data_IF_554326799966
#
_entry.id   IF_554326799966
#
_cell.length_a   1.000
_cell.length_b   1.000
_cell.length_c   1.000
_cell.angle_alpha   90.00
_cell.angle_beta   90.00
_cell.angle_gamma   90.00
#
_symmetry.space_group_name_H-M   'P 1'
#
loop_
_entity.id
_entity.type
_entity.pdbx_description
1 polymer ?
#
# COMPACT_ATOMS: atom_id res chain seq x y z
N UNK A 1 -15.78 5.48 25.32
CA UNK A 1 -14.92 3.90 24.89
C UNK A 1 -14.39 4.07 23.77
N UNK A 2 -13.35 4.02 24.48
CA UNK A 2 -12.23 4.41 23.05
C UNK A 2 -12.30 2.30 22.50
N UNK A 3 -12.32 2.59 20.99
CA UNK A 3 -12.57 1.33 20.03
C UNK A 3 -10.80 1.51 20.31
N UNK A 4 -10.53 0.41 20.32
CA UNK A 4 -9.01 -0.17 19.96
C UNK A 4 -9.01 -1.00 18.62
N UNK A 5 -8.23 -0.58 17.71
CA UNK A 5 -7.96 -1.02 16.24
C UNK A 5 -7.86 -3.09 16.56
N UNK A 6 -8.73 -3.83 15.87
CA UNK A 6 -8.17 -5.33 16.79
C UNK A 6 -7.15 -6.15 15.53
N UNK A 7 -5.94 -6.18 16.40
CA UNK A 7 -5.49 -7.08 15.45
C UNK A 7 -5.08 -8.64 15.37
N UNK A 8 -5.71 -9.24 14.65
CA UNK A 8 -5.34 -10.79 14.05
C UNK A 8 -4.33 -11.15 13.82
N UNK A 9 -3.82 -12.07 14.42
CA UNK A 9 -2.04 -12.75 14.24
C UNK A 9 -2.50 -13.45 12.90
N UNK A 10 -1.90 -12.68 11.62
CA UNK A 10 -1.27 -13.59 10.87
C UNK A 10 -0.69 -15.25 10.61
N UNK A 11 -0.92 -15.87 9.17
CA UNK A 11 -0.09 -17.23 9.29
C UNK A 11 1.48 -17.19 8.91
N UNK A 12 2.15 -17.87 9.21
CA UNK A 12 3.58 -17.84 9.04
C UNK A 12 3.95 -17.35 7.74
N UNK A 13 4.28 -16.36 7.75
CA UNK A 13 4.67 -15.69 5.88
C UNK A 13 4.32 -14.64 5.27
N UNK A 14 2.97 -14.01 6.00
CA UNK A 14 2.20 -12.94 5.60
C UNK A 14 2.35 -11.82 6.98
N UNK A 15 2.70 -10.34 6.11
CA UNK A 15 2.57 -9.31 7.20
C UNK A 15 1.11 -9.01 8.21
N UNK A 16 1.17 -7.88 8.95
CA UNK A 16 0.66 -7.86 10.28
C UNK A 16 -0.55 -7.74 9.40
N UNK A 17 -1.70 -7.66 9.83
CA UNK A 17 -3.40 -7.21 9.56
C UNK A 17 -4.23 -6.67 10.07
N UNK A 18 -4.35 -5.48 9.87
CA UNK A 18 -5.15 -4.21 10.76
C UNK A 18 -7.09 -3.81 10.30
N UNK A 19 -7.73 -3.83 10.48
CA UNK A 19 -9.21 -3.44 10.07
C UNK A 19 -9.08 -1.79 10.39
N UNK A 20 -9.53 -0.47 10.31
CA UNK A 20 -9.92 0.34 10.06
C UNK A 20 -11.21 0.64 10.52
N UNK A 21 -12.07 0.33 11.34
CA UNK A 21 -13.66 0.99 11.54
C UNK A 21 -13.91 2.02 10.50
N UNK A 22 -15.10 2.14 10.39
CA UNK A 22 -15.77 2.60 9.30
C UNK A 22 -16.02 4.61 10.27
N UNK A 23 -16.56 4.30 11.54
CA UNK A 23 -16.56 4.88 12.72
C UNK A 23 -15.15 6.08 12.70
N UNK A 24 -14.29 5.82 12.45
CA UNK A 24 -12.85 5.84 13.01
C UNK A 24 -12.54 7.26 11.54
N UNK A 25 -12.51 8.77 11.89
CA UNK A 25 -11.95 9.67 11.27
C UNK A 25 -10.36 9.13 10.70
N UNK A 26 -10.03 9.54 9.43
CA UNK A 26 -8.57 9.25 8.79
C UNK A 26 -7.50 9.37 9.40
N UNK A 27 -8.02 11.06 9.85
CA UNK A 27 -6.33 11.69 10.85
C UNK A 27 -6.69 10.98 11.79
N UNK A 28 -7.49 10.56 12.70
CA UNK A 28 -7.48 9.52 14.09
C UNK A 28 -6.97 8.39 13.70
N UNK A 29 -7.43 7.96 12.95
CA UNK A 29 -6.32 6.47 12.38
C UNK A 29 -5.30 6.56 11.56
N UNK A 30 -5.31 7.71 10.99
CA UNK A 30 -3.39 7.88 10.87
C UNK A 30 -2.92 7.62 12.37
N UNK A 31 -3.29 8.64 13.01
CA UNK A 31 -2.36 9.18 14.24
C UNK A 31 -2.08 7.81 14.90
N UNK A 32 -3.26 7.14 14.85
CA UNK A 32 -3.08 5.34 16.12
C UNK A 32 -1.93 5.02 14.98
N UNK A 33 -2.16 4.33 13.59
CA UNK A 33 -1.20 3.48 12.91
C UNK A 33 0.16 4.18 12.57
N UNK A 34 0.38 5.84 12.78
CA UNK A 34 1.70 6.24 12.56
C UNK A 34 2.99 5.40 13.45
N UNK A 35 3.06 5.27 14.91
CA UNK A 35 3.58 4.65 15.65
C UNK A 35 3.52 3.17 15.19
N UNK A 36 3.48 2.28 14.71
CA UNK A 36 3.43 0.85 14.05
C UNK A 36 4.34 1.40 12.74
N UNK A 37 4.24 2.41 12.01
CA UNK A 37 4.33 2.35 10.44
C UNK A 37 6.48 2.83 10.81
N UNK A 38 5.76 3.49 11.72
CA UNK A 38 7.75 3.80 12.20
C UNK A 38 8.39 2.81 12.67
N UNK A 39 7.71 1.74 13.94
CA UNK A 39 8.66 0.52 14.42
C UNK A 39 8.85 0.02 12.80
N UNK A 40 8.44 -0.28 11.81
CA UNK A 40 8.70 -1.20 10.92
C UNK A 40 10.13 -0.78 10.39
N UNK A 41 10.24 0.61 10.06
CA UNK A 41 11.43 1.15 9.74
C UNK A 41 12.81 0.39 10.72
N UNK A 42 12.75 0.62 11.91
CA UNK A 42 13.44 0.00 13.14
C UNK A 42 13.84 -1.58 12.94
N UNK A 43 12.79 -1.87 12.67
CA UNK A 43 12.58 -3.56 12.69
C UNK A 43 13.76 -3.97 11.43
N UNK A 44 12.87 -3.62 10.24
CA UNK A 44 14.27 -2.85 8.84
C UNK A 44 15.57 -2.98 9.09
N UNK A 45 16.15 -2.03 10.11
CA UNK A 45 17.20 -1.68 10.28
C UNK A 45 18.47 -2.74 10.53
N UNK A 46 19.29 -2.67 9.89
CA UNK A 46 20.68 -3.78 10.33
C UNK A 46 20.93 -3.65 11.40
N UNK A 47 20.49 -4.87 12.67
CA UNK A 47 21.17 -5.02 13.91
C UNK A 47 22.09 -4.27 14.16
N UNK A 48 22.99 -3.20 14.66
CA UNK A 48 24.16 -2.71 14.85
C UNK A 48 24.69 -4.02 15.52
N UNK A 49 25.69 -4.24 14.73
CA UNK A 49 27.04 -5.47 14.98
C UNK A 49 27.44 -5.14 15.99
N UNK A 50 27.40 -4.84 17.16
CA UNK A 50 27.88 -3.86 18.64
C UNK A 50 29.58 -5.49 18.45
N UNK A 51 30.73 -4.80 18.60
CA UNK A 51 31.92 -5.52 18.50
C UNK A 51 32.55 -5.83 17.61
N UNK A 52 33.28 -5.64 15.87
CA UNK A 52 33.81 -6.78 15.34
C UNK A 52 35.32 -5.94 16.25
N UNK A 53 35.81 -6.86 17.14
CA UNK A 53 37.42 -6.74 17.09
C UNK A 53 38.35 -6.63 16.38
N UNK A 54 38.67 -5.81 15.72
CA UNK A 54 39.68 -5.51 14.43
C UNK A 54 41.12 -6.76 14.53
N UNK A 55 41.04 -7.58 13.94
CA UNK A 55 42.18 -8.61 13.48
C UNK A 55 42.34 -7.87 12.12
N UNK A 56 43.76 -7.52 12.23
CA UNK A 56 43.93 -7.24 10.70
C UNK A 56 44.83 -8.35 9.90
N UNK A 57 43.91 -9.01 8.63
CA UNK A 57 44.41 -9.29 8.24
C UNK A 57 43.80 -9.29 6.28
N UNK A 58 44.21 -8.40 5.74
CA UNK A 58 43.59 -8.06 4.00
C UNK A 58 42.78 -9.16 3.71
N UNK A 59 41.90 -9.07 2.91
CA UNK A 59 41.98 -8.90 1.25
C UNK A 59 40.52 -8.27 1.38
N UNK A 60 40.67 -6.85 0.45
CA UNK A 60 39.29 -6.39 -0.03
C UNK A 60 38.43 -7.25 -0.72
N UNK A 61 37.38 -7.74 -0.09
CA UNK A 61 36.15 -8.27 -0.79
C UNK A 61 35.42 -7.04 -0.44
N UNK A 62 34.53 -6.18 -1.76
CA UNK A 62 33.96 -5.24 -1.50
C UNK A 62 32.65 -5.85 -0.81
N UNK A 63 32.38 -5.12 0.43
CA UNK A 63 31.15 -5.66 1.52
C UNK A 63 30.05 -5.64 0.69
N UNK A 64 29.13 -6.80 -0.37
CA UNK A 64 28.07 -7.21 -0.68
C UNK A 64 26.76 -6.63 -0.26
N UNK A 65 26.10 -5.22 -0.73
CA UNK A 65 25.52 -4.72 -0.52
C UNK A 65 24.32 -5.77 -0.38
N UNK A 66 24.19 -5.89 1.11
CA UNK A 66 22.72 -6.69 1.15
C UNK A 66 22.06 -6.07 0.83
N UNK A 67 21.03 -6.20 -0.02
CA UNK A 67 19.88 -5.62 -0.30
C UNK A 67 19.09 -5.28 0.92
N UNK A 68 18.88 -4.04 1.40
CA UNK A 68 18.22 -3.28 2.68
C UNK A 68 16.73 -3.72 2.05
N UNK A 69 15.55 -4.68 3.48
CA UNK A 69 14.92 -4.32 3.23
C UNK A 69 14.08 -2.83 3.76
N UNK A 70 12.82 -2.39 3.08
CA UNK A 70 12.16 -1.30 3.25
C UNK A 70 10.95 -1.75 3.36
N UNK A 71 10.33 -1.30 4.53
CA UNK A 71 8.94 -1.42 5.18
C UNK A 71 7.97 -1.14 3.78
N UNK A 72 6.92 -2.14 4.10
CA UNK A 72 6.02 -1.59 2.48
C UNK A 72 4.77 -1.37 3.22
N UNK A 73 3.65 -0.92 2.90
CA UNK A 73 2.29 -0.82 3.85
C UNK A 73 0.84 -0.50 2.84
N UNK A 74 0.55 -1.95 2.84
CA UNK A 74 -0.69 -1.83 2.21
C UNK A 74 -1.76 -1.48 2.52
N UNK A 75 -2.93 -0.50 2.23
CA UNK A 75 -4.05 0.09 2.24
C UNK A 75 -5.30 -0.21 1.28
N UNK A 76 -5.89 -1.16 1.93
CA UNK A 76 -7.02 -1.52 0.44
C UNK A 76 -8.14 -1.13 1.16
N UNK A 77 -9.60 -1.56 0.76
CA UNK A 77 -11.19 -1.38 0.70
C UNK A 77 -11.36 -0.75 -0.42
N UNK A 78 -13.14 -1.19 -0.43
CA UNK A 78 -13.76 -0.86 -1.05
C UNK A 78 -13.82 0.43 -1.72
N UNK A 79 -14.19 0.55 -3.43
CA UNK A 79 -14.20 2.51 -4.24
C UNK A 79 -14.86 3.18 -3.48
N UNK A 80 -14.62 4.21 -3.11
CA UNK A 80 -15.09 5.32 -2.29
C UNK A 80 -14.44 4.93 -0.55
N UNK A 81 -14.37 3.96 0.02
CA UNK A 81 -14.03 3.93 1.72
C UNK A 81 -13.35 4.98 1.97
N UNK A 82 -12.37 5.28 1.64
CA UNK A 82 -11.35 6.56 2.00
C UNK A 82 -10.03 6.19 2.25
N UNK A 83 -9.43 5.04 1.17
CA UNK A 83 -8.19 4.84 1.54
C UNK A 83 -7.29 5.84 1.04
N UNK A 84 -7.22 7.03 -0.02
CA UNK A 84 -6.54 8.14 -0.20
C UNK A 84 -6.60 8.79 0.57
N UNK A 85 -7.48 9.30 1.32
CA UNK A 85 -7.69 9.97 2.58
C UNK A 85 -7.02 9.32 3.38
N UNK A 86 -7.07 8.15 3.90
CA UNK A 86 -6.16 8.01 5.06
C UNK A 86 -4.65 7.65 4.72
N UNK A 87 -4.44 7.36 3.37
CA UNK A 87 -2.75 7.35 2.96
C UNK A 87 -2.41 8.71 2.96
N UNK A 88 -3.37 10.01 2.67
CA UNK A 88 -2.86 11.05 2.58
C UNK A 88 -2.13 11.57 3.71
N UNK A 89 -3.69 10.97 4.94
CA UNK A 89 -3.38 11.46 6.55
C UNK A 89 -1.89 10.67 7.06
N UNK A 90 -1.60 9.62 6.23
CA UNK A 90 -0.46 8.60 7.05
C UNK A 90 0.67 9.50 6.71
N UNK A 91 0.70 10.45 4.68
CA UNK A 91 2.04 10.83 4.80
C UNK A 91 2.17 12.32 5.01
N UNK A 92 1.26 12.80 5.62
CA UNK A 92 1.90 13.93 6.53
C UNK A 92 2.65 13.40 7.89
N UNK A 93 2.24 12.02 8.38
CA UNK A 93 2.90 12.24 9.90
C UNK A 93 4.66 11.04 9.67
N UNK A 94 4.52 10.66 7.93
CA UNK A 94 5.68 10.05 8.46
C UNK A 94 6.28 10.49 7.11
N UNK A 95 6.87 11.20 7.20
CA UNK A 95 8.39 12.12 6.56
C UNK A 95 8.85 10.91 6.04
N UNK A 96 9.53 10.84 4.63
CA UNK A 96 10.70 10.07 3.61
C UNK A 96 9.39 9.03 3.39
N UNK A 97 8.53 8.79 3.53
CA UNK A 97 7.19 7.63 2.95
C UNK A 97 7.20 7.54 1.56
N UNK A 98 7.33 7.17 0.23
CA UNK A 98 6.08 7.62 -0.61
C UNK A 98 4.96 6.83 -0.42
N UNK A 99 4.13 7.51 -1.35
CA UNK A 99 2.42 6.92 -1.59
C UNK A 99 2.31 6.39 -3.23
N UNK A 100 1.92 5.67 -3.14
CA UNK A 100 1.91 4.71 -4.27
C UNK A 100 0.29 4.44 -4.61
N UNK A 101 -0.77 4.97 -5.78
CA UNK A 101 -1.58 4.81 -5.83
C UNK A 101 -2.40 3.82 -7.36
N UNK A 102 -3.18 2.85 -6.78
CA UNK A 102 -3.48 2.08 -7.65
C UNK A 102 -3.87 1.80 -9.45
N UNK A 103 -4.60 3.23 -8.74
CA UNK A 103 -5.35 4.73 -9.63
C UNK A 103 -4.54 5.20 -10.93
N UNK A 104 -3.28 5.29 -10.55
CA UNK A 104 -2.16 5.71 -11.39
C UNK A 104 -1.61 4.44 -12.56
N UNK A 105 -1.90 2.94 -12.29
CA UNK A 105 -1.56 2.02 -13.36
C UNK A 105 -2.83 1.01 -13.63
N UNK A 106 -4.05 1.02 -13.52
CA UNK A 106 -5.14 0.25 -13.70
C UNK A 106 -5.33 0.65 -15.28
N UNK A 107 -5.36 -1.02 -15.74
CA UNK A 107 -5.50 -0.58 -17.27
C UNK A 107 -6.69 -0.57 -17.58
N UNK A 108 -7.47 0.29 -17.53
CA UNK A 108 -8.85 0.54 -17.66
C UNK A 108 -9.63 0.43 -16.68
N UNK A 109 -11.04 0.14 -17.00
CA UNK A 109 -12.23 0.13 -15.95
C UNK A 109 -12.25 -1.40 -15.86
N UNK A 110 -11.76 -2.19 -16.46
CA UNK A 110 -11.76 -3.45 -16.39
C UNK A 110 -10.32 -4.13 -15.48
N UNK A 111 -9.60 -3.28 -15.27
CA UNK A 111 -7.99 -3.46 -14.89
C UNK A 111 -7.81 -3.96 -13.67
N UNK A 112 -8.39 -4.08 -12.52
CA UNK A 112 -8.53 -4.28 -11.37
C UNK A 112 -7.55 -4.98 -11.14
N UNK A 113 -7.98 -6.46 -11.61
CA UNK A 113 -7.27 -7.74 -11.40
C UNK A 113 -5.40 -7.35 -11.66
N UNK A 114 -4.96 -7.20 -13.32
CA UNK A 114 -4.53 -6.52 -13.46
C UNK A 114 -3.44 -5.53 -12.23
N UNK A 115 -4.29 -3.97 -12.14
CA UNK A 115 -3.52 -3.38 -11.24
C UNK A 115 -2.90 -4.12 -10.23
N UNK A 116 -3.86 -4.93 -9.11
CA UNK A 116 -3.44 -5.37 -8.01
C UNK A 116 -2.51 -6.68 -8.09
N UNK A 117 -1.81 -7.14 -9.31
CA UNK A 117 -0.78 -7.83 -9.79
C UNK A 117 0.61 -6.94 -9.83
N UNK A 118 0.47 -5.63 -10.72
CA UNK A 118 1.38 -4.74 -10.52
C UNK A 118 1.85 -4.02 -8.74
N UNK A 119 0.63 -3.94 -8.10
CA UNK A 119 1.15 -3.80 -6.88
C UNK A 119 1.61 -5.12 -5.99
N UNK A 120 1.41 -5.96 -6.03
CA UNK A 120 2.17 -6.98 -5.87
C UNK A 120 3.77 -7.48 -5.92
N UNK A 121 3.89 -7.02 -7.27
CA UNK A 121 5.30 -7.17 -7.77
C UNK A 121 6.00 -5.79 -7.56
N UNK A 122 5.63 -5.02 -7.22
CA UNK A 122 6.59 -3.60 -6.85
C UNK A 122 6.60 -3.82 -4.93
N UNK A 123 5.48 -4.42 -4.70
CA UNK A 123 5.74 -5.07 -2.85
C UNK A 123 7.10 -5.61 -2.75
N UNK A 124 6.71 -6.70 -3.59
CA UNK A 124 8.16 -7.62 -3.41
C UNK A 124 9.38 -7.10 -3.93
N UNK A 125 9.61 -6.19 -5.13
CA UNK A 125 10.51 -5.84 -5.49
C UNK A 125 10.98 -4.63 -4.23
N UNK A 126 10.27 -3.87 -3.54
CA UNK A 126 10.77 -2.94 -2.47
C UNK A 126 11.25 -3.82 -1.42
N UNK A 127 10.87 -5.01 -0.95
CA UNK A 127 10.69 -5.66 -0.05
C UNK A 127 12.48 -6.31 -0.05
N UNK A 128 12.26 -6.98 -1.17
CA UNK A 128 13.79 -7.05 -1.26
C UNK A 128 14.53 -6.30 -1.62
N UNK A 129 14.35 -4.88 -1.34
CA UNK A 129 15.46 -3.78 -1.83
C UNK A 129 15.75 -3.45 -3.09
N UNK A 130 15.13 -3.70 -3.80
CA UNK A 130 15.25 -3.51 -5.35
C UNK A 130 14.07 -2.39 -5.79
N UNK A 131 14.64 -1.52 -6.49
CA UNK A 131 14.02 -0.78 -7.24
C UNK A 131 12.50 -1.37 -8.44
N UNK A 132 11.20 -0.40 -8.83
CA UNK A 132 10.42 -1.29 -9.54
C UNK A 132 10.05 -0.21 -10.10
N UNK A 133 9.11 -0.57 -11.28
CA UNK A 133 8.65 0.54 -12.15
C UNK A 133 7.16 -0.22 -12.22
N UNK A 134 5.80 1.22 -12.70
CA UNK A 134 4.85 0.61 -13.46
C UNK A 134 4.98 1.57 -14.88
N UNK A 135 3.98 0.85 -15.32
CA UNK A 135 3.41 1.76 -16.42
C UNK A 135 1.84 2.43 -16.31
N UNK A 136 2.44 3.63 -16.37
CA UNK A 136 1.23 4.88 -15.62
C UNK A 136 -0.49 4.50 -17.15
N UNK A 137 -1.55 4.58 -16.68
CA UNK A 137 -2.17 4.27 -16.84
C UNK A 137 -2.94 6.03 -17.70
N UNK A 138 -2.95 6.35 -18.75
CA UNK A 138 -3.82 7.77 -19.05
C UNK A 138 -5.30 7.62 -19.67
N UNK A 139 -5.49 7.98 -18.53
CA UNK A 139 -7.12 7.60 -18.65
C UNK A 139 -8.04 8.88 -19.57
N UNK A 140 -7.18 9.69 -20.05
CA UNK A 140 -7.82 10.32 -20.83
C UNK A 140 -7.79 9.88 -22.02
N UNK A 141 -6.26 9.20 -22.45
CA UNK A 141 -6.23 8.91 -24.12
C UNK A 141 -7.08 7.10 -23.76
N UNK A 142 -7.44 6.86 -22.57
CA UNK A 142 -7.51 5.48 -22.40
C UNK A 142 -6.73 4.57 -23.31
N UNK A 143 -5.45 4.77 -22.58
CA UNK A 143 -4.12 3.85 -23.06
C UNK A 143 -2.97 3.95 -22.08
N UNK A 144 -1.81 2.91 -22.48
CA UNK A 144 -0.35 3.01 -21.44
C UNK A 144 -0.01 4.21 -21.97
N UNK A 145 0.13 4.50 -21.11
CA UNK A 145 1.17 6.19 -20.51
C UNK A 145 2.65 5.67 -20.45
N UNK A 146 3.24 6.91 -19.40
CA UNK A 146 4.83 6.79 -19.43
C UNK A 146 4.85 5.82 -18.25
N UNK A 147 6.07 5.02 -18.47
CA UNK A 147 6.88 4.41 -17.26
C UNK A 147 7.10 4.76 -16.21
N UNK A 148 7.20 4.60 -15.00
CA UNK A 148 7.24 5.41 -14.01
C UNK A 148 7.96 4.56 -13.02
N UNK A 149 9.15 5.38 -12.59
CA UNK A 149 10.87 5.17 -11.75
C UNK A 149 10.05 4.89 -10.21
N UNK A 150 10.08 2.96 -9.47
CA UNK A 150 9.68 3.43 -8.05
C UNK A 150 11.15 3.45 -7.39
N UNK A 151 11.95 4.30 -6.83
CA UNK A 151 13.17 3.93 -6.08
C UNK A 151 12.68 3.26 -4.34
N UNK A 152 13.96 2.59 -3.90
CA UNK A 152 13.71 2.03 -2.85
C UNK A 152 13.52 2.61 -1.67
N UNK A 153 12.50 2.82 -1.38
CA UNK A 153 12.13 3.72 0.10
C UNK A 153 10.89 2.99 0.56
N UNK A 154 10.41 3.40 2.27
CA UNK A 154 9.37 3.06 2.84
C UNK A 154 8.28 3.45 1.71
N UNK A 155 7.39 2.40 2.30
CA UNK A 155 6.25 2.43 0.91
C UNK A 155 5.00 2.42 1.46
N UNK A 156 3.77 3.38 1.06
CA UNK A 156 2.54 2.87 1.28
C UNK A 156 2.30 2.82 -0.48
N UNK A 157 1.37 1.81 -0.51
CA UNK A 157 0.30 0.98 -1.70
C UNK A 157 -0.48 1.49 -1.49
N UNK A 158 -1.91 2.37 -1.94
CA UNK A 158 -3.23 2.53 -1.78
C UNK A 158 -3.74 2.10 -2.85
N UNK A 159 -4.83 1.75 -2.91
CA UNK A 159 -5.89 1.20 -3.97
C UNK A 159 -7.15 -0.25 -3.63
N UNK A 160 -7.86 -0.71 -4.39
CA UNK A 160 -8.76 -1.43 -4.33
C UNK A 160 -7.99 -2.78 -5.29
N UNK A 161 -7.63 -3.38 -4.83
CA UNK A 161 -6.47 -4.74 -4.46
C UNK A 161 -5.12 -4.78 -4.16
N UNK A 162 -4.79 -3.61 -3.56
CA UNK A 162 -3.44 -3.63 -2.47
C UNK A 162 -3.66 -5.02 -1.71
N UNK A 163 -4.61 -5.44 -1.41
CA UNK A 163 -4.89 -6.17 0.13
C UNK A 163 -4.23 -7.89 -0.28
N UNK A 164 -4.04 -7.94 -1.86
CA UNK A 164 -3.40 -9.38 -1.97
C UNK A 164 -1.56 -9.28 -2.09
N UNK A 165 -0.78 -8.22 -1.99
CA UNK A 165 0.54 -8.35 -2.00
C UNK A 165 0.79 -8.41 -0.18
N UNK A 166 2.12 -9.12 -0.59
CA UNK A 166 2.55 -9.69 0.86
C UNK A 166 3.85 -8.54 1.11
N UNK A 167 2.90 -7.56 2.06
CA UNK A 167 3.18 -6.28 3.14
C UNK A 167 3.82 -6.70 4.10
N UNK A 168 4.32 -5.67 4.69
CA UNK A 168 4.61 -5.81 6.09
C UNK A 168 3.41 -5.20 6.79
N UNK A 169 3.00 -4.75 6.71
CA UNK A 169 1.34 -4.32 7.28
C UNK A 169 0.34 -4.01 5.89
N UNK A 170 -0.70 -4.78 5.99
CA UNK A 170 -2.16 -4.51 5.34
C UNK A 170 -3.11 -3.61 6.36
N UNK A 171 -3.88 -2.69 5.88
CA UNK A 171 -4.46 -1.94 6.42
C UNK A 171 -5.75 -2.32 5.18
N UNK A 172 -7.08 -2.86 6.07
CA UNK A 172 -8.69 -2.78 5.13
C UNK A 172 -9.14 -1.88 5.70
N UNK A 173 -9.90 -0.49 5.04
CA UNK A 173 -10.69 0.15 5.46
C UNK A 173 -11.69 -0.42 5.30
N UNK A 174 -13.31 -0.42 6.27
CA UNK A 174 -14.57 -1.05 6.54
C UNK A 174 -15.22 -0.31 5.68
N UNK A 175 -16.23 -1.10 4.87
CA UNK A 175 -17.26 -0.65 4.44
C UNK A 175 -18.01 0.38 4.56
N UNK A 176 -18.17 1.68 4.65
CA UNK A 176 -19.42 2.18 5.11
C UNK A 176 -20.33 1.93 4.61
N UNK A 177 -20.95 1.10 3.54
CA UNK A 177 -22.10 0.57 2.89
C UNK A 177 -22.08 1.13 1.29
N UNK A 178 -22.42 0.62 0.42
CA UNK A 178 -22.36 0.76 -1.10
C UNK A 178 -23.16 1.88 -1.18
N UNK A 179 -23.92 2.62 -1.05
CA UNK A 179 -24.77 3.94 -1.25
C UNK A 179 -23.43 5.32 -0.97
N UNK A 180 -23.33 5.06 0.21
CA UNK A 180 -22.31 5.95 0.83
C UNK A 180 -20.44 6.10 -0.01
N UNK A 181 -20.48 5.18 0.00
CA UNK A 181 -19.37 4.38 -1.44
C UNK A 181 -19.56 5.29 -2.40
N UNK A 182 -20.82 5.17 -2.85
CA UNK A 182 -20.86 5.52 -4.41
C UNK A 182 -21.17 7.08 -4.23
N UNK A 183 -21.76 7.67 -3.24
CA UNK A 183 -21.84 8.92 -3.05
C UNK A 183 -20.53 9.38 -2.90
N UNK A 184 -19.47 9.13 -2.11
CA UNK A 184 -17.92 9.68 -1.89
C UNK A 184 -17.46 9.57 -3.49
N UNK A 185 -17.47 8.75 -3.81
CA UNK A 185 -16.63 8.33 -5.14
C UNK A 185 -16.87 9.19 -6.63
N UNK A 186 -18.44 9.46 -6.58
CA UNK A 186 -19.53 10.37 -7.35
C UNK A 186 -18.65 11.70 -7.03
N UNK A 187 -18.71 12.45 -5.89
CA UNK A 187 -18.53 13.33 -5.56
C UNK A 187 -17.14 13.91 -6.00
N UNK A 188 -16.10 13.22 -6.13
CA UNK A 188 -14.63 13.12 -6.08
C UNK A 188 -14.40 13.16 -7.29
N UNK A 189 -14.94 12.17 -8.26
CA UNK A 189 -14.50 12.07 -9.71
C UNK A 189 -15.68 12.66 -10.62
N UNK A 190 -17.06 12.70 -10.55
CA UNK A 190 -17.96 13.10 -11.16
C UNK A 190 -18.81 12.59 -12.16
N UNK A 191 -18.88 12.82 -13.23
CA UNK A 191 -19.17 12.13 -14.55
C UNK A 191 -18.61 11.34 -15.20
N UNK A 192 -16.95 11.31 -15.28
CA UNK A 192 -16.21 10.11 -15.81
C UNK A 192 -16.03 9.11 -14.61
N UNK A 193 -16.53 9.12 -13.18
CA UNK A 193 -16.88 7.40 -12.96
C UNK A 193 -18.28 7.01 -13.27
N UNK A 194 -18.95 8.41 -12.92
CA UNK A 194 -20.50 7.59 -12.56
C UNK A 194 -21.22 6.32 -13.79
N UNK A 195 -20.92 6.38 -15.14
CA UNK A 195 -20.95 5.45 -15.74
C UNK A 195 -20.36 3.86 -15.63
N UNK A 196 -19.14 4.14 -14.76
CA UNK A 196 -18.16 2.53 -14.64
C UNK A 196 -18.52 2.56 -13.12
N UNK A 197 -19.14 3.39 -12.60
CA UNK A 197 -19.38 2.91 -11.22
C UNK A 197 -19.89 1.30 -10.70
N UNK A 198 -20.96 0.98 -11.31
CA UNK A 198 -21.50 -0.81 -11.25
C UNK A 198 -20.25 -1.55 -11.75
N UNK A 199 -19.58 -1.50 -12.80
CA UNK A 199 -18.53 -2.30 -13.50
C UNK A 199 -17.46 -2.17 -12.48
N UNK A 200 -17.01 -1.20 -11.67
CA UNK A 200 -15.82 -1.43 -11.13
C UNK A 200 -16.25 -2.14 -9.40
N UNK A 201 -17.62 -2.02 -9.24
CA UNK A 201 -17.97 -2.63 -7.52
C UNK A 201 -17.96 -3.90 -8.22
N UNK A 202 -18.58 -4.21 -9.25
CA UNK A 202 -18.66 -6.23 -9.41
C UNK A 202 -17.07 -6.62 -9.54
N UNK A 203 -16.06 -5.81 -10.09
CA UNK A 203 -14.71 -6.72 -9.50
C UNK A 203 -14.44 -6.53 -8.25
N UNK A 204 -14.77 -5.34 -7.88
CA UNK A 204 -14.31 -5.16 -6.60
C UNK A 204 -14.89 -6.29 -5.29
N UNK A 205 -16.59 -6.55 -5.13
CA UNK A 205 -16.93 -7.50 -4.79
C UNK A 205 -16.33 -9.05 -5.39
N UNK A 206 -16.28 -9.32 -6.80
CA UNK A 206 -15.80 -9.76 -7.09
C UNK A 206 -14.46 -10.80 -6.29
N UNK A 207 -13.27 -10.07 -6.18
CA UNK A 207 -12.01 -10.83 -5.41
C UNK A 207 -12.38 -11.89 -3.81
N UNK A 208 -13.54 -10.90 -3.43
CA UNK A 208 -13.97 -12.27 -2.06
C UNK A 208 -14.97 -13.07 -1.95
N UNK A 209 -15.03 -13.53 -3.76
CA UNK A 209 -16.01 -14.69 -4.18
C UNK A 209 -15.10 -16.07 -4.59
N UNK A 210 -14.50 -16.57 -3.46
CA UNK A 210 -14.26 -17.63 -3.98
C UNK A 210 -14.82 -19.33 -3.30
#
# INVERSE_FOLDING_TARGET
>A
MSGQAGASAGAPGGGARVTVPVFLAPDEAARDLAPRLRALIDEAAPASSGDAHRDGSGTHADPAITPRHVPVVTIDGYSGSGKSTLAAALARLLPGWQVLHLDDWYPGWDGLAAGAQVARRICEDLRAGCPSSYEAWDWEADAPGVVVDVPVAPTIIEGCGAWDADADLSIWIEDPGEDERRRRALARDGATYAPHWQRWADQDKGRFVT
#
